data_IF_386244488962
#
_entry.id   IF_386244488962
#
_cell.length_a   1.000
_cell.length_b   1.000
_cell.length_c   1.000
_cell.angle_alpha   90.00
_cell.angle_beta   90.00
_cell.angle_gamma   90.00
#
_symmetry.space_group_name_H-M   'P 1'
#
loop_
_entity.id
_entity.type
_entity.pdbx_description
1 polymer ?
#
# COMPACT_ATOMS: atom_id res chain seq x y z
N UNK A 1 -16.91 -9.72 17.53
CA UNK A 1 -16.15 -9.62 16.48
C UNK A 1 -14.08 -9.15 16.86
N UNK A 2 -13.63 -10.06 16.10
CA UNK A 2 -12.04 -9.89 16.45
C UNK A 2 -11.67 -8.57 15.46
N UNK A 3 -10.63 -8.09 16.32
CA UNK A 3 -9.68 -7.05 15.21
C UNK A 3 -9.59 -7.15 13.90
N UNK A 4 -9.26 -7.96 13.83
CA UNK A 4 -8.69 -9.26 12.58
C UNK A 4 -9.88 -8.83 11.56
N UNK A 5 -10.85 -9.07 11.89
CA UNK A 5 -12.19 -9.62 11.21
C UNK A 5 -12.59 -7.90 10.67
N UNK A 6 -12.47 -7.02 11.72
CA UNK A 6 -12.73 -5.60 10.98
C UNK A 6 -11.61 -5.03 9.79
N UNK A 7 -10.42 -5.19 9.76
CA UNK A 7 -9.64 -4.93 9.53
C UNK A 7 -9.33 -5.76 8.06
N UNK A 8 -9.88 -6.44 8.03
CA UNK A 8 -9.98 -7.38 6.71
C UNK A 8 -11.20 -6.84 5.63
N UNK A 9 -12.50 -6.55 6.49
CA UNK A 9 -13.97 -6.16 6.13
C UNK A 9 -12.99 -4.84 5.64
N UNK A 10 -12.37 -3.96 6.27
CA UNK A 10 -12.43 -2.67 5.52
C UNK A 10 -11.22 -2.02 4.05
N UNK A 11 -10.68 -3.84 4.30
CA UNK A 11 -9.45 -3.83 3.26
C UNK A 11 -10.68 -4.25 1.81
N UNK A 12 -11.31 -5.44 2.04
CA UNK A 12 -12.18 -5.69 1.00
C UNK A 12 -13.31 -4.90 0.35
N UNK A 13 -13.55 -4.04 1.43
CA UNK A 13 -14.55 -3.21 1.17
C UNK A 13 -14.18 -1.80 -0.28
N UNK A 14 -12.52 -1.75 -0.21
CA UNK A 14 -11.95 -1.11 -1.21
C UNK A 14 -12.32 -1.19 -2.42
N UNK A 15 -12.29 -3.05 -2.63
CA UNK A 15 -12.65 -3.55 -3.87
C UNK A 15 -13.82 -3.39 -4.68
N UNK A 16 -15.10 -3.34 -3.70
CA UNK A 16 -16.83 -3.20 -3.70
C UNK A 16 -17.02 -1.63 -3.67
N UNK A 17 -16.36 -0.57 -4.03
CA UNK A 17 -16.41 0.62 -4.23
C UNK A 17 -15.95 1.04 -5.52
N UNK A 18 -14.77 0.66 -6.13
CA UNK A 18 -14.30 0.88 -6.82
C UNK A 18 -14.85 -0.21 -7.98
N UNK A 19 -14.95 0.85 -9.46
CA UNK A 19 -14.71 -0.13 -10.54
C UNK A 19 -13.57 -1.30 -10.82
N UNK A 20 -13.23 -1.63 -9.72
CA UNK A 20 -12.06 -2.52 -10.24
C UNK A 20 -12.33 -3.61 -10.97
N UNK A 21 -11.62 -4.02 -11.81
CA UNK A 21 -11.28 -5.16 -12.70
C UNK A 21 -10.42 -6.35 -12.28
N UNK A 22 -10.29 -5.80 -10.79
CA UNK A 22 -9.36 -7.42 -10.11
C UNK A 22 -9.79 -7.15 -8.47
N UNK A 23 -10.01 -8.21 -8.12
CA UNK A 23 -10.37 -8.78 -6.97
C UNK A 23 -9.36 -8.53 -5.79
N UNK A 24 -9.12 -8.59 -4.80
CA UNK A 24 -8.84 -8.34 -3.61
C UNK A 24 -7.34 -9.65 -3.44
N UNK A 25 -8.25 -10.92 -3.93
CA UNK A 25 -7.24 -12.30 -3.93
C UNK A 25 -6.47 -12.36 -4.68
N UNK A 26 -6.44 -11.78 -6.31
CA UNK A 26 -5.75 -10.95 -7.09
C UNK A 26 -4.81 -10.24 -7.29
N UNK A 27 -4.68 -9.48 -6.55
CA UNK A 27 -3.45 -8.45 -5.94
C UNK A 27 -2.81 -9.10 -5.16
N UNK A 28 -3.71 -9.80 -4.09
CA UNK A 28 -2.84 -10.12 -2.92
C UNK A 28 -1.44 -11.36 -3.51
N UNK A 29 -2.41 -11.95 -4.09
CA UNK A 29 -1.73 -12.87 -4.97
C UNK A 29 -0.22 -12.50 -5.99
N UNK A 30 -0.80 -11.14 -6.85
CA UNK A 30 0.70 -10.61 -7.16
C UNK A 30 1.69 -10.03 -5.82
N UNK A 31 1.10 -9.24 -5.02
CA UNK A 31 1.99 -8.91 -4.09
C UNK A 31 2.80 -9.70 -3.22
N UNK A 32 2.35 -10.96 -3.30
CA UNK A 32 3.06 -12.12 -2.15
C UNK A 32 4.33 -12.18 -3.08
N UNK A 33 4.06 -12.11 -4.59
CA UNK A 33 5.51 -12.33 -5.43
C UNK A 33 6.51 -11.30 -5.83
N UNK A 34 5.69 -10.26 -5.99
CA UNK A 34 6.19 -8.81 -6.72
C UNK A 34 6.77 -7.67 -5.76
N UNK A 35 5.88 -8.17 -4.29
CA UNK A 35 6.01 -7.12 -3.24
C UNK A 35 6.14 -7.76 -1.65
N UNK A 36 5.76 -6.79 -1.18
CA UNK A 36 5.10 -6.85 0.49
C UNK A 36 3.80 -7.29 0.84
N UNK A 37 3.16 -8.39 1.53
CA UNK A 37 2.24 -8.19 1.95
C UNK A 37 2.46 -8.19 4.00
N UNK A 38 1.59 -7.20 4.58
CA UNK A 38 1.70 -7.28 5.97
C UNK A 38 -0.14 -7.86 6.29
N UNK A 39 -0.05 -8.65 6.84
CA UNK A 39 -1.30 -8.66 7.41
C UNK A 39 -1.16 -8.69 9.15
N UNK A 40 -2.14 -7.95 9.73
CA UNK A 40 -2.00 -7.97 11.39
C UNK A 40 -3.30 -8.04 11.59
N UNK A 41 -3.63 -7.79 12.70
CA UNK A 41 -4.81 -7.99 13.67
C UNK A 41 -5.42 -6.56 13.41
N UNK A 42 -4.33 -5.56 13.29
CA UNK A 42 -4.76 -3.67 13.03
C UNK A 42 -4.14 -3.16 11.63
N UNK A 43 -3.40 -4.31 11.35
CA UNK A 43 -3.07 -3.38 9.64
C UNK A 43 -2.93 -4.60 8.76
N UNK A 44 -4.00 -4.32 7.44
CA UNK A 44 -3.39 -4.82 5.68
C UNK A 44 -2.79 -3.99 5.51
N UNK A 45 -1.55 -4.47 4.67
CA UNK A 45 -1.20 -3.06 3.92
C UNK A 45 -0.65 -4.34 2.52
N UNK A 46 -0.24 -3.94 0.83
CA UNK A 46 0.25 -4.41 0.19
C UNK A 46 1.09 -2.99 -0.50
N UNK A 47 2.32 -3.49 -0.47
CA UNK A 47 3.42 -2.48 -0.98
C UNK A 47 4.36 -3.12 -1.92
N UNK A 48 4.43 -2.28 -2.34
CA UNK A 48 6.45 -2.43 -2.89
C UNK A 48 7.07 -1.31 -3.35
N UNK A 49 8.57 -1.39 -3.95
CA UNK A 49 9.10 -0.46 -4.25
C UNK A 49 9.04 -0.55 -5.75
N UNK A 50 9.01 0.89 -6.35
CA UNK A 50 8.48 0.52 -7.54
C UNK A 50 9.51 2.46 -8.10
N UNK A 51 9.74 2.30 -9.18
CA UNK A 51 10.03 3.60 -9.93
C UNK A 51 8.93 4.55 -10.32
N UNK A 52 9.39 6.10 -9.39
CA UNK A 52 8.34 6.86 -9.68
C UNK A 52 8.01 7.52 -10.82
N UNK A 53 8.89 7.42 -11.88
CA UNK A 53 9.08 8.28 -12.75
C UNK A 53 8.12 7.38 -13.57
N UNK A 54 8.07 5.63 -13.64
CA UNK A 54 7.48 4.98 -14.58
C UNK A 54 5.89 4.99 -14.14
N UNK A 55 5.12 4.65 -15.45
CA UNK A 55 3.36 4.32 -15.26
C UNK A 55 3.37 3.11 -14.55
N UNK A 56 2.88 2.95 -14.17
CA UNK A 56 2.47 1.34 -13.12
C UNK A 56 1.41 0.60 -13.83
N UNK A 57 1.31 -0.21 -14.42
CA UNK A 57 0.16 -0.77 -15.63
C UNK A 57 -0.43 -1.76 -14.66
N UNK A 58 0.04 -3.18 -13.65
CA UNK A 58 0.12 -4.34 -13.35
C UNK A 58 0.62 -4.37 -12.02
N UNK A 59 -0.07 -4.81 -10.97
CA UNK A 59 0.39 -5.66 -9.54
C UNK A 59 1.57 -6.87 -10.00
N UNK A 60 1.65 -7.11 -11.26
CA UNK A 60 2.68 -8.25 -11.53
C UNK A 60 3.90 -7.71 -12.08
N UNK A 61 4.17 -6.21 -12.25
CA UNK A 61 5.29 -5.43 -13.01
C UNK A 61 6.31 -5.85 -11.27
N UNK A 62 7.59 -5.90 -12.06
CA UNK A 62 8.72 -5.92 -11.18
C UNK A 62 9.77 -5.11 -11.87
N UNK A 63 10.75 -4.69 -10.68
CA UNK A 63 11.50 -3.97 -11.40
C UNK A 63 12.72 -3.80 -10.38
N UNK A 64 13.93 -3.68 -10.99
CA UNK A 64 15.95 -3.36 -10.40
C UNK A 64 15.60 -2.91 -9.18
N UNK A 65 16.21 -3.30 -7.85
CA UNK A 65 16.20 -2.20 -6.99
C UNK A 65 17.23 -0.90 -6.76
N UNK A 66 17.35 -1.29 -8.10
CA UNK A 66 18.30 0.13 -8.26
C UNK A 66 17.50 1.19 -8.50
N UNK A 67 16.71 1.00 -9.26
CA UNK A 67 15.94 1.98 -10.24
C UNK A 67 14.49 2.57 -9.00
N UNK A 68 14.23 1.52 -7.95
CA UNK A 68 13.03 2.17 -7.22
C UNK A 68 13.55 3.51 -6.22
N UNK A 69 12.61 4.56 -6.12
CA UNK A 69 12.89 5.66 -5.35
C UNK A 69 11.75 5.84 -4.69
N UNK A 70 10.32 5.49 -4.88
CA UNK A 70 8.88 5.06 -4.37
C UNK A 70 8.97 3.62 -3.44
N UNK A 71 7.86 3.94 -2.54
CA UNK A 71 7.14 3.41 -2.18
C UNK A 71 6.11 2.97 -2.72
N UNK A 72 5.54 1.82 -3.24
CA UNK A 72 3.68 2.34 -4.04
C UNK A 72 3.03 1.41 -2.70
N UNK A 73 2.18 1.83 -2.14
CA UNK A 73 0.88 1.46 -1.49
C UNK A 73 -0.20 1.32 -2.05
N UNK A 74 -0.05 0.08 -2.61
CA UNK A 74 -1.35 -0.71 -3.21
C UNK A 74 -2.72 -0.76 -2.76
N UNK A 75 -2.46 -1.05 -1.60
CA UNK A 75 -3.98 -1.38 -0.27
C UNK A 75 -3.30 -0.92 1.08
N UNK A 76 -3.78 -0.32 1.76
CA UNK A 76 -3.78 -0.31 3.28
C UNK A 76 -4.94 0.01 3.86
N UNK A 77 -5.49 -0.54 4.90
CA UNK A 77 -6.42 -0.96 5.63
C UNK A 77 -5.77 -1.11 7.44
N UNK A 78 -6.77 -0.21 8.21
CA UNK A 78 -6.55 0.20 9.37
C UNK A 78 -5.44 1.03 10.28
N UNK A 79 -4.86 0.70 10.63
CA UNK A 79 -3.51 1.62 11.56
C UNK A 79 -2.22 1.94 10.14
N UNK A 80 -2.42 2.66 9.71
CA UNK A 80 -1.78 3.38 8.92
C UNK A 80 -0.29 3.90 9.20
N UNK A 81 -0.40 3.98 10.52
CA UNK A 81 1.05 4.32 11.21
C UNK A 81 2.03 2.83 11.16
N UNK A 82 1.42 2.14 11.23
CA UNK A 82 2.34 0.36 11.17
C UNK A 82 3.09 0.28 9.84
N UNK A 83 2.67 0.99 8.56
CA UNK A 83 2.95 1.05 7.29
C UNK A 83 4.67 1.09 7.72
N UNK A 84 4.86 2.52 8.52
CA UNK A 84 6.24 3.00 8.41
C UNK A 84 7.09 1.98 9.58
N UNK A 85 6.55 0.81 10.31
CA UNK A 85 7.52 -0.29 11.03
C UNK A 85 7.81 -1.33 9.93
N UNK A 86 7.16 -2.08 9.39
CA UNK A 86 7.00 -3.22 8.04
C UNK A 86 7.94 -2.69 6.54
N UNK A 87 7.90 -1.03 6.07
CA UNK A 87 8.85 -0.54 5.37
C UNK A 87 9.88 -0.95 5.61
N UNK A 88 11.11 -1.46 5.03
CA UNK A 88 12.69 -1.94 5.84
C UNK A 88 13.45 -0.58 5.65
N UNK A 89 12.71 0.27 4.82
CA UNK A 89 13.66 1.64 4.05
C UNK A 89 12.73 2.81 3.51
N UNK A 90 13.24 4.03 3.85
CA UNK A 90 12.94 5.24 3.13
C UNK A 90 13.29 5.16 1.77
N UNK A 91 12.74 5.54 1.38
CA UNK A 91 12.33 6.23 -0.44
C UNK A 91 12.32 7.53 -0.49
N UNK A 92 12.40 8.36 -1.31
CA UNK A 92 12.14 9.52 -1.86
C UNK A 92 10.86 10.09 -1.37
N UNK A 93 10.26 8.74 -2.24
CA UNK A 93 8.58 8.99 -2.92
C UNK A 93 7.60 7.80 -1.85
N UNK A 94 6.76 8.31 -1.72
CA UNK A 94 5.55 7.15 -1.36
C UNK A 94 4.52 7.42 -1.98
N UNK A 95 4.05 6.47 -2.84
CA UNK A 95 3.17 6.72 -3.71
C UNK A 95 1.84 5.95 -3.63
N UNK A 96 0.37 6.27 -3.39
CA UNK A 96 -0.66 5.35 -2.87
C UNK A 96 -1.51 5.17 -4.49
N UNK A 97 -1.96 4.27 -4.18
CA UNK A 97 -3.39 3.47 -4.95
C UNK A 97 -4.64 4.50 -4.54
N UNK A 98 -5.62 5.06 -5.21
CA UNK A 98 -6.38 5.55 -4.16
C UNK A 98 -7.73 5.79 -5.34
N UNK A 99 -8.87 4.92 -5.66
CA UNK A 99 -9.97 5.53 -6.67
C UNK A 99 -9.08 5.04 -7.83
N UNK A 100 -8.49 4.42 -8.28
CA UNK A 100 -7.81 3.87 -9.44
C UNK A 100 -7.19 5.18 -9.94
N UNK A 101 -6.64 6.08 -9.31
CA UNK A 101 -5.32 7.01 -9.42
C UNK A 101 -4.30 6.91 -8.18
N UNK A 102 -3.16 6.78 -8.34
CA UNK A 102 -1.72 7.10 -7.99
C UNK A 102 -1.57 8.63 -7.38
N UNK A 103 -1.38 8.74 -6.53
CA UNK A 103 -1.11 10.12 -5.62
C UNK A 103 0.19 9.78 -5.01
N UNK A 104 1.58 10.35 -6.13
CA UNK A 104 3.00 10.63 -5.06
C UNK A 104 3.12 12.03 -4.42
N UNK A 105 3.47 11.76 -3.74
CA UNK A 105 4.03 12.42 -1.99
C UNK A 105 5.44 12.08 -1.73
N UNK A 106 6.10 13.15 -1.81
CA UNK A 106 7.63 13.31 -0.42
C UNK A 106 7.17 12.30 0.74
N UNK A 107 8.13 11.20 1.07
CA UNK A 107 7.90 10.21 2.27
C UNK A 107 7.72 10.73 3.30
N UNK A 108 8.54 12.11 3.63
CA UNK A 108 8.72 12.69 5.14
C UNK A 108 7.13 13.68 5.13
N UNK A 109 6.87 13.93 4.11
CA UNK A 109 5.88 14.86 4.40
C UNK A 109 4.56 13.84 4.53
N UNK A 110 4.60 12.31 3.95
CA UNK A 110 3.29 11.58 4.07
C UNK A 110 3.21 10.70 5.46
N UNK A 111 4.83 10.56 5.81
CA UNK A 111 5.15 10.11 7.22
C UNK A 111 4.41 11.51 8.01
N UNK A 112 4.65 12.61 8.56
CA UNK A 112 4.75 13.22 8.86
C UNK A 112 2.95 13.55 8.98
N UNK A 113 2.13 13.66 8.50
CA UNK A 113 0.69 13.38 8.10
C UNK A 113 0.18 12.45 8.55
N UNK A 114 0.30 11.07 8.39
CA UNK A 114 0.26 9.96 8.76
C UNK A 114 0.07 9.83 10.15
N UNK A 115 1.24 9.96 10.51
CA UNK A 115 1.48 10.00 12.08
C UNK A 115 0.71 10.80 12.81
N UNK A 116 0.76 12.41 12.37
CA UNK A 116 -0.12 13.13 13.26
C UNK A 116 -1.42 13.10 13.16
N UNK A 117 -2.36 12.74 11.80
CA UNK A 117 -3.31 12.11 12.29
C UNK A 117 -4.15 10.96 13.29
N UNK A 118 -2.98 9.75 13.40
CA UNK A 118 -3.43 9.01 14.60
C UNK A 118 -2.75 9.29 16.01
N UNK A 119 -2.36 10.95 16.29
CA UNK A 119 -2.60 11.16 17.54
C UNK A 119 -4.01 12.30 17.98
N UNK A 120 -5.11 12.12 17.39
CA UNK A 120 -5.82 13.25 17.79
C UNK A 120 -7.61 12.21 17.91
#
# INVERSE_FOLDING_TARGET
MSANTVVLQQALALYTRDDSTRTFEEDLAAFIHTGRVYITPTCILLAKAVPSAREYHEPWDTWDAHECDAWLVWLAAGDLAEFFQYVPYPLPWLVWARRGRLRKWPYELARGHILQEQKT
#
